data_IF_031362010628
#
_entry.id   IF_031362010628
#
_cell.length_a   1.000
_cell.length_b   1.000
_cell.length_c   1.000
_cell.angle_alpha   90.00
_cell.angle_beta   90.00
_cell.angle_gamma   90.00
#
_symmetry.space_group_name_H-M   'P 1'
#
loop_
_entity.id
_entity.type
_entity.pdbx_description
1 polymer ?
#
# COMPACT_ATOMS: atom_id res chain seq x y z
N UNK A 1 15.09 13.72 3.01
CA UNK A 1 15.93 12.88 1.89
C UNK A 1 14.80 11.84 1.56
N UNK A 2 15.01 11.16 -0.15
CA UNK A 2 13.88 10.78 -0.26
C UNK A 2 13.98 9.50 -0.52
N UNK A 3 12.92 8.91 -0.04
CA UNK A 3 13.03 7.25 0.02
C UNK A 3 12.51 6.40 -0.51
N UNK A 4 11.55 6.92 -1.79
CA UNK A 4 11.42 6.77 -3.44
C UNK A 4 11.78 7.51 -4.17
N UNK A 5 13.10 7.19 -5.26
CA UNK A 5 13.02 7.89 -6.45
C UNK A 5 12.50 7.17 -7.70
N UNK A 6 11.53 7.94 -8.38
CA UNK A 6 11.44 7.20 -9.96
C UNK A 6 11.78 8.11 -10.75
N UNK A 7 12.55 7.59 -12.04
CA UNK A 7 12.64 8.36 -13.06
C UNK A 7 12.04 8.14 -14.53
N UNK A 8 10.96 8.47 -15.15
CA UNK A 8 10.45 8.10 -16.33
C UNK A 8 10.13 6.86 -16.10
N UNK A 9 9.26 6.36 -15.21
CA UNK A 9 8.46 4.61 -15.25
C UNK A 9 7.34 4.72 -15.87
N UNK A 10 7.85 3.72 -16.72
CA UNK A 10 6.48 3.25 -17.94
C UNK A 10 6.52 2.27 -17.94
N UNK A 11 5.15 1.50 -17.99
CA UNK A 11 4.54 0.29 -17.74
C UNK A 11 3.69 -0.02 -18.79
N UNK A 12 3.81 -0.98 -19.36
CA UNK A 12 2.51 -1.58 -21.03
C UNK A 12 2.17 -2.72 -20.52
N UNK A 13 0.83 -2.91 -20.60
CA UNK A 13 0.32 -4.39 -21.10
C UNK A 13 0.35 -4.70 -22.09
N UNK A 14 0.95 -5.09 -23.00
CA UNK A 14 1.07 -5.74 -24.61
C UNK A 14 1.46 -4.27 -25.42
N UNK A 15 0.38 -3.50 -26.00
CA UNK A 15 0.05 -2.71 -26.93
C UNK A 15 -0.88 -1.61 -25.98
N UNK A 16 -1.22 -1.95 -24.57
CA UNK A 16 -1.72 -0.85 -23.79
C UNK A 16 -0.87 -0.45 -23.07
N UNK A 17 -0.42 0.98 -22.72
CA UNK A 17 0.10 2.21 -21.90
C UNK A 17 -0.01 2.52 -20.53
N UNK A 18 -0.08 1.50 -19.91
CA UNK A 18 -0.78 2.00 -18.05
C UNK A 18 -0.20 2.82 -17.40
N UNK A 19 1.10 3.19 -17.83
CA UNK A 19 2.45 4.22 -16.89
C UNK A 19 2.83 4.94 -18.31
N UNK A 20 3.34 6.06 -18.23
CA UNK A 20 4.16 6.64 -19.30
C UNK A 20 4.80 7.89 -18.58
N UNK A 21 6.07 7.53 -18.60
CA UNK A 21 7.29 8.41 -18.07
C UNK A 21 7.01 9.57 -16.67
N UNK A 22 6.62 8.58 -15.32
CA UNK A 22 6.26 9.07 -14.27
C UNK A 22 7.35 8.95 -13.51
N UNK A 23 7.23 10.64 -12.96
CA UNK A 23 8.27 10.99 -12.33
C UNK A 23 7.86 11.34 -10.91
N UNK A 24 8.76 10.89 -9.99
CA UNK A 24 8.50 11.21 -8.23
C UNK A 24 9.81 10.80 -7.56
N UNK A 25 9.27 11.60 -6.57
CA UNK A 25 10.18 12.05 -5.48
C UNK A 25 9.37 12.01 -4.38
N UNK A 26 9.70 10.91 -3.06
CA UNK A 26 8.74 10.85 -1.80
C UNK A 26 10.06 10.56 -0.74
N UNK A 27 9.48 11.80 0.47
CA UNK A 27 10.68 11.78 1.49
C UNK A 27 10.33 10.92 2.42
N UNK A 28 11.12 10.28 3.26
CA UNK A 28 10.67 9.86 4.74
C UNK A 28 9.90 10.21 5.63
N UNK A 29 9.05 9.28 6.00
CA UNK A 29 7.97 9.82 6.82
C UNK A 29 7.00 10.74 5.65
N UNK A 30 6.83 11.09 4.71
CA UNK A 30 5.89 11.50 3.80
C UNK A 30 4.49 10.87 3.55
N UNK A 31 3.66 10.92 3.20
CA UNK A 31 2.13 10.39 3.41
C UNK A 31 1.98 11.17 2.00
N UNK A 32 1.59 10.38 0.84
CA UNK A 32 1.28 10.77 -0.60
C UNK A 32 0.16 9.66 -1.04
N UNK A 33 -0.68 10.33 -1.89
CA UNK A 33 -2.07 10.43 -2.04
C UNK A 33 -1.81 10.51 -3.74
N UNK A 34 -2.29 8.98 -4.31
CA UNK A 34 -2.49 8.49 -5.55
C UNK A 34 -3.58 8.88 -6.33
N UNK A 35 -4.35 10.33 -6.53
CA UNK A 35 -5.60 10.30 -7.12
C UNK A 35 -5.54 9.68 -8.66
N UNK A 36 -6.59 9.64 -9.14
CA UNK A 36 -7.38 9.94 -10.55
C UNK A 36 -8.41 8.68 -10.76
N UNK A 37 -9.03 8.87 -11.93
CA UNK A 37 -10.08 7.76 -12.40
C UNK A 37 -9.93 6.30 -12.66
N UNK A 38 -10.71 5.16 -12.47
CA UNK A 38 -10.26 3.79 -12.63
C UNK A 38 -9.95 3.80 -14.23
N UNK A 39 -8.79 2.83 -13.88
CA UNK A 39 -7.59 2.71 -15.86
C UNK A 39 -6.89 4.04 -15.40
N UNK A 40 -6.71 4.99 -14.60
CA UNK A 40 -5.89 6.16 -14.85
C UNK A 40 -4.21 5.60 -14.33
N UNK A 41 -3.79 4.48 -13.94
CA UNK A 41 -2.24 3.60 -13.96
C UNK A 41 -2.25 3.79 -12.65
N UNK A 42 -3.20 4.15 -11.43
CA UNK A 42 -3.01 4.29 -9.72
C UNK A 42 -2.11 2.89 -9.12
N UNK A 43 -3.16 1.61 -9.54
CA UNK A 43 -2.57 0.31 -9.38
C UNK A 43 -1.32 -0.25 -9.78
N UNK A 44 -1.40 -0.01 -11.20
CA UNK A 44 -0.42 -0.27 -11.18
C UNK A 44 1.52 0.32 -10.98
N UNK A 45 0.58 1.57 -11.48
CA UNK A 45 2.05 2.72 -10.26
C UNK A 45 2.49 1.74 -8.73
N UNK A 46 1.56 1.55 -8.08
CA UNK A 46 1.41 1.12 -6.58
C UNK A 46 2.37 -0.13 -6.56
N UNK A 47 1.56 -1.05 -7.67
CA UNK A 47 2.42 -2.78 -7.70
C UNK A 47 3.58 -2.11 -8.12
N UNK A 48 4.30 -1.35 -8.75
CA UNK A 48 5.76 -1.20 -9.12
C UNK A 48 6.38 -0.39 -7.89
N UNK A 49 5.64 0.26 -7.45
CA UNK A 49 6.36 0.82 -5.89
C UNK A 49 6.66 -0.17 -5.10
N UNK A 50 5.43 -1.16 -4.74
CA UNK A 50 5.42 -2.19 -4.34
C UNK A 50 6.36 -3.16 -4.38
N UNK A 51 7.28 -3.12 -5.55
CA UNK A 51 7.99 -4.11 -6.10
C UNK A 51 7.30 -5.25 -6.65
N UNK A 52 5.77 -5.12 -6.61
CA UNK A 52 4.79 -6.34 -7.30
C UNK A 52 5.32 -6.57 -8.30
N UNK A 53 4.70 -5.60 -9.48
CA UNK A 53 5.18 -5.43 -10.45
C UNK A 53 6.31 -4.81 -10.62
N UNK A 54 7.02 -5.33 -12.40
CA UNK A 54 8.09 -4.67 -13.00
C UNK A 54 7.85 -3.01 -13.93
N UNK A 55 8.38 -2.48 -13.53
CA UNK A 55 8.46 -1.13 -14.61
C UNK A 55 8.89 -1.75 -15.95
N UNK A 56 8.20 -1.08 -17.17
CA UNK A 56 9.08 -1.92 -18.75
C UNK A 56 10.00 -0.85 -19.19
N UNK A 57 10.12 -0.09 -18.07
CA UNK A 57 11.34 1.19 -18.58
C UNK A 57 11.31 2.09 -17.21
N UNK A 58 12.31 3.00 -17.01
CA UNK A 58 12.74 3.84 -16.21
C UNK A 58 13.84 3.26 -15.18
N UNK A 59 13.71 4.05 -13.79
CA UNK A 59 14.77 3.62 -12.96
C UNK A 59 13.50 4.09 -11.73
N UNK A 60 13.77 2.71 -10.77
CA UNK A 60 13.21 3.07 -9.11
C UNK A 60 14.35 2.63 -8.53
N UNK A 61 14.33 3.56 -7.77
CA UNK A 61 15.42 3.56 -6.31
C UNK A 61 14.30 3.46 -4.76
N UNK A 62 14.42 2.36 -4.09
CA UNK A 62 13.28 2.67 -2.96
C UNK A 62 14.51 2.45 -1.58
N UNK A 63 14.43 3.46 -0.62
CA UNK A 63 15.33 3.23 0.16
C UNK A 63 17.28 3.44 -0.24
N UNK A 64 17.40 3.70 -1.13
CA UNK A 64 19.04 3.68 -1.59
C UNK A 64 18.79 2.86 -2.49
N UNK A 65 18.15 1.94 -2.70
CA UNK A 65 18.15 0.27 -3.00
C UNK A 65 17.90 0.35 -4.63
N UNK A 66 18.06 -0.29 -5.75
CA UNK A 66 17.39 -0.31 -7.30
C UNK A 66 16.22 -1.29 -7.02
N UNK A 67 15.04 -1.13 -7.18
CA UNK A 67 13.81 -1.59 -6.64
C UNK A 67 13.68 -3.28 -7.66
N UNK A 68 14.41 -3.32 -8.62
CA UNK A 68 14.58 -3.90 -9.79
C UNK A 68 15.58 -5.35 -9.31
N UNK A 69 17.09 -4.58 -8.95
CA UNK A 69 17.75 -5.78 -8.76
C UNK A 69 17.37 -6.18 -7.10
N UNK A 70 17.16 -5.52 -5.91
CA UNK A 70 17.10 -5.38 -4.18
C UNK A 70 15.54 -5.90 -4.44
N UNK A 71 14.81 -6.36 -5.23
CA UNK A 71 13.45 -6.75 -5.02
C UNK A 71 13.14 -7.38 -3.50
N UNK A 72 14.14 -8.58 -3.28
CA UNK A 72 13.75 -9.63 -1.87
C UNK A 72 13.55 -8.56 -0.49
N UNK A 73 15.42 -7.76 -0.77
CA UNK A 73 15.70 -6.98 0.63
C UNK A 73 14.32 -5.97 1.25
N UNK A 74 14.13 -5.76 -0.01
CA UNK A 74 12.75 -4.53 -0.57
C UNK A 74 11.68 -4.66 0.09
N UNK A 75 10.56 -6.15 -0.01
CA UNK A 75 10.19 -6.58 0.35
C UNK A 75 9.43 -7.06 1.45
N UNK A 76 11.03 -7.41 2.36
CA UNK A 76 10.92 -6.94 3.83
C UNK A 76 11.01 -5.96 4.27
N UNK A 77 10.78 -5.05 3.95
CA UNK A 77 11.03 -3.38 4.62
C UNK A 77 9.45 -2.38 3.59
N UNK A 78 8.93 -2.83 3.39
CA UNK A 78 7.36 -2.82 1.81
C UNK A 78 5.95 -3.23 2.55
N UNK A 79 5.16 -2.83 3.26
CA UNK A 79 3.54 -3.54 3.52
C UNK A 79 3.14 -3.07 2.05
N UNK A 80 2.25 -3.89 2.12
CA UNK A 80 1.27 -3.49 0.37
C UNK A 80 0.08 -4.45 0.83
N UNK A 81 -0.93 -3.61 0.67
CA UNK A 81 -2.51 -3.71 0.27
C UNK A 81 -2.91 -3.91 -0.79
N UNK A 82 -3.12 -4.74 -1.55
CA UNK A 82 -3.65 -4.60 -2.96
C UNK A 82 -5.20 -4.59 -2.50
N UNK A 83 -5.62 -3.90 -4.03
CA UNK A 83 -7.27 -4.42 -4.19
C UNK A 83 -7.95 -5.49 -3.57
N UNK A 84 -7.47 -6.46 -4.26
CA UNK A 84 -7.39 -8.08 -3.81
C UNK A 84 -6.75 -8.13 -2.51
N UNK A 85 -7.82 -8.44 -1.69
CA UNK A 85 -7.03 -8.94 -0.03
C UNK A 85 -5.62 -9.93 -0.23
N UNK A 86 -6.02 -10.55 -1.56
CA UNK A 86 -4.82 -12.11 -1.28
C UNK A 86 -4.32 -12.68 0.45
N UNK A 87 -5.85 -13.05 0.79
CA UNK A 87 -5.81 -13.98 1.38
C UNK A 87 -5.91 -16.00 1.51
N UNK A 88 -6.18 -16.46 2.14
CA UNK A 88 -6.41 -17.48 1.78
C UNK A 88 -7.54 -18.44 2.94
N UNK A 89 -8.95 -18.35 1.81
CA UNK A 89 -9.94 -18.29 2.43
C UNK A 89 -10.39 -19.56 3.56
N UNK A 90 -9.58 -20.26 3.71
CA UNK A 90 -9.27 -21.86 4.22
C UNK A 90 -9.16 -21.67 5.77
N UNK A 91 -8.19 -20.98 5.56
CA UNK A 91 -7.39 -20.27 6.82
C UNK A 91 -8.25 -19.47 7.85
N UNK A 92 -7.98 -19.22 8.80
CA UNK A 92 -8.47 -18.66 10.09
C UNK A 92 -7.91 -16.99 9.73
N UNK A 93 -8.10 -15.82 10.42
CA UNK A 93 -7.43 -14.80 10.25
C UNK A 93 -5.93 -14.93 11.25
N UNK A 94 -6.01 -15.73 12.52
CA UNK A 94 -4.51 -16.43 12.95
C UNK A 94 -3.78 -17.28 11.65
N UNK A 95 -4.28 -18.37 11.19
CA UNK A 95 -3.33 -18.90 10.14
C UNK A 95 -2.81 -18.33 9.42
N UNK A 96 -3.75 -17.44 9.12
CA UNK A 96 -3.49 -16.11 7.88
C UNK A 96 -2.14 -15.70 8.55
N UNK A 97 -1.87 -14.74 9.61
CA UNK A 97 -1.15 -14.13 9.66
C UNK A 97 0.36 -15.16 9.91
N UNK A 98 0.13 -15.76 10.73
CA UNK A 98 1.00 -17.23 11.03
C UNK A 98 1.72 -17.66 9.59
N UNK A 99 1.10 -17.77 8.71
CA UNK A 99 1.68 -18.22 7.72
C UNK A 99 2.71 -17.17 6.83
N UNK A 100 2.35 -15.76 7.21
CA UNK A 100 2.95 -14.53 6.45
C UNK A 100 4.14 -14.37 7.37
N UNK A 101 3.95 -14.82 8.53
CA UNK A 101 5.43 -14.64 9.69
C UNK A 101 6.09 -15.45 9.22
N UNK A 102 5.90 -16.82 8.49
CA UNK A 102 6.76 -18.03 8.72
C UNK A 102 7.25 -17.13 7.11
N UNK A 103 6.52 -16.59 6.03
CA UNK A 103 7.52 -16.69 4.70
C UNK A 103 8.26 -15.20 5.08
N UNK A 104 7.81 -14.19 5.79
CA UNK A 104 8.72 -13.14 6.56
C UNK A 104 9.66 -13.31 7.39
N UNK A 105 10.06 -14.14 7.89
CA UNK A 105 10.79 -14.23 9.02
C UNK A 105 10.37 -13.97 10.31
N UNK A 106 9.23 -13.32 10.51
CA UNK A 106 8.52 -12.83 11.75
C UNK A 106 8.51 -13.61 12.63
N UNK A 107 8.62 -13.17 14.06
CA UNK A 107 8.11 -13.86 15.42
C UNK A 107 5.85 -14.37 15.11
N UNK A 108 5.80 -15.42 15.38
CA UNK A 108 4.76 -15.39 15.38
C UNK A 108 3.82 -14.51 16.57
N UNK A 109 4.65 -14.85 18.20
CA UNK A 109 4.09 -13.94 18.94
C UNK A 109 3.27 -12.50 18.38
N UNK A 110 4.17 -12.01 17.24
CA UNK A 110 2.92 -10.37 16.70
C UNK A 110 1.96 -10.76 16.30
N UNK A 111 1.10 -12.18 15.91
CA UNK A 111 0.56 -11.93 15.12
C UNK A 111 -1.31 -11.63 16.04
N UNK A 112 -0.87 -12.04 17.86
CA UNK A 112 -1.97 -10.85 18.36
C UNK A 112 -2.34 -9.84 18.69
N UNK A 113 -0.80 -9.42 18.65
CA UNK A 113 -0.70 -7.78 18.27
C UNK A 113 -1.21 -7.32 17.33
N UNK A 114 -1.18 -7.91 16.48
CA UNK A 114 -1.74 -7.46 14.70
C UNK A 114 -3.06 -7.59 14.86
N UNK A 115 -3.92 -8.52 14.97
CA UNK A 115 -5.18 -8.84 15.20
C UNK A 115 -5.87 -8.05 16.39
N UNK A 116 -5.01 -7.51 17.38
CA UNK A 116 -5.85 -6.07 18.10
C UNK A 116 -5.72 -4.86 17.20
N UNK A 117 -4.44 -4.76 16.63
CA UNK A 117 -4.87 -3.39 16.27
C UNK A 117 -5.43 -3.08 15.20
N UNK A 118 -5.67 -4.46 14.17
CA UNK A 118 -6.59 -4.38 12.70
C UNK A 118 -8.12 -4.66 14.01
N UNK A 119 -8.50 -4.75 14.88
CA UNK A 119 -9.49 -4.97 15.86
C UNK A 119 -10.68 -6.37 15.26
N UNK A 120 -9.91 -7.27 14.82
CA UNK A 120 -9.96 -8.70 14.65
C UNK A 120 -9.58 -9.56 16.02
N UNK A 121 -9.14 -9.51 16.81
CA UNK A 121 -9.29 -10.37 18.16
C UNK A 121 -10.41 -11.42 18.39
N UNK A 122 -11.80 -10.92 18.39
CA UNK A 122 -12.82 -11.61 18.89
C UNK A 122 -12.87 -12.25 17.54
N UNK A 123 -12.80 -12.80 16.36
CA UNK A 123 -12.85 -13.58 15.01
C UNK A 123 -11.55 -14.00 14.81
N UNK A 124 -10.38 -14.56 15.51
CA UNK A 124 -8.95 -14.30 15.39
C UNK A 124 -9.44 -15.79 14.93
N UNK A 125 -10.33 -16.85 15.47
CA UNK A 125 -10.24 -18.54 14.83
C UNK A 125 -11.27 -18.56 13.81
N UNK A 126 -11.68 -17.50 13.39
CA UNK A 126 -12.78 -17.55 12.24
C UNK A 126 -11.87 -17.73 10.53
N UNK A 127 -12.37 -18.68 9.64
CA UNK A 127 -11.93 -18.65 8.40
C UNK A 127 -12.20 -17.20 7.78
N UNK A 128 -11.16 -17.09 7.10
CA UNK A 128 -11.04 -15.68 6.36
C UNK A 128 -12.31 -15.42 5.12
N UNK A 129 -12.43 -16.54 4.92
CA UNK A 129 -13.91 -16.80 3.65
C UNK A 129 -15.04 -16.56 4.09
N UNK A 130 -14.78 -16.22 5.58
CA UNK A 130 -16.17 -16.29 6.74
C UNK A 130 -16.35 -14.47 7.53
N UNK A 131 -15.38 -13.66 6.89
CA UNK A 131 -14.99 -12.58 7.21
C UNK A 131 -16.10 -11.60 6.26
N UNK A 132 -16.76 -10.78 7.02
CA UNK A 132 -17.19 -9.81 5.86
C UNK A 132 -15.83 -8.95 5.06
N UNK A 133 -15.79 -8.24 3.96
CA UNK A 133 -15.56 -7.67 3.24
C UNK A 133 -14.58 -6.63 3.94
N UNK A 134 -14.69 -6.00 5.02
CA UNK A 134 -14.07 -4.87 5.63
C UNK A 134 -13.28 -5.24 6.80
N UNK A 135 -13.33 -6.68 7.67
CA UNK A 135 -12.62 -7.37 8.32
C UNK A 135 -11.76 -8.28 7.22
N UNK A 136 -11.88 -8.87 5.83
CA UNK A 136 -10.90 -9.09 5.21
C UNK A 136 -10.49 -8.08 4.80
N UNK A 137 -10.73 -6.72 4.86
CA UNK A 137 -9.99 -5.79 4.10
C UNK A 137 -8.78 -5.32 5.48
N UNK A 138 -8.98 -5.43 6.66
CA UNK A 138 -8.70 -5.15 8.18
C UNK A 138 -7.03 -6.33 7.81
N UNK A 139 -7.78 -7.71 8.00
CA UNK A 139 -6.93 -8.65 8.12
C UNK A 139 -5.87 -8.53 6.97
N UNK A 140 -5.94 -8.05 5.67
CA UNK A 140 -4.98 -7.86 4.27
C UNK A 140 -4.44 -6.72 4.93
N UNK A 141 -4.76 -5.65 5.49
CA UNK A 141 -3.67 -4.52 6.40
C UNK A 141 -3.26 -4.85 7.35
N UNK A 142 -3.72 -6.34 8.30
CA UNK A 142 -2.82 -6.78 9.05
C UNK A 142 -1.86 -7.30 8.89
N UNK A 143 -1.84 -8.18 7.80
CA UNK A 143 -0.75 -9.11 6.47
C UNK A 143 0.27 -7.84 6.62
N UNK A 144 0.28 -6.60 6.08
CA UNK A 144 0.69 -5.33 5.04
C UNK A 144 1.44 -4.79 6.48
N UNK A 145 1.14 -5.14 7.56
CA UNK A 145 1.72 -4.43 8.81
C UNK A 145 2.66 -5.42 9.79
N UNK A 146 2.40 -6.69 9.38
CA UNK A 146 3.12 -7.98 10.52
C UNK A 146 5.03 -7.38 10.77
N UNK A 147 5.14 -7.15 9.58
CA UNK A 147 6.71 -7.29 9.72
C UNK A 147 7.05 -5.52 10.12
N UNK A 148 6.49 -4.90 10.17
CA UNK A 148 6.67 -3.68 10.73
C UNK A 148 7.43 -2.87 9.47
N UNK A 149 6.81 -2.95 8.88
CA UNK A 149 7.42 -2.18 7.50
C UNK A 149 7.66 -0.42 7.29
N UNK A 150 8.37 -0.05 6.86
CA UNK A 150 9.11 1.34 6.96
C UNK A 150 8.18 2.44 5.42
N UNK A 151 7.85 1.81 4.38
CA UNK A 151 7.08 1.84 3.48
C UNK A 151 5.64 0.95 3.90
N UNK A 152 4.34 1.73 3.50
CA UNK A 152 3.33 1.01 3.09
C UNK A 152 2.87 1.74 1.81
N UNK A 153 2.22 0.85 0.94
CA UNK A 153 1.70 1.19 -0.31
C UNK A 153 0.46 0.69 0.24
N UNK A 154 -0.40 1.27 -0.07
CA UNK A 154 -2.22 0.72 0.35
C UNK A 154 -2.85 1.34 -1.15
N UNK A 155 -3.71 0.42 -1.62
CA UNK A 155 -4.23 0.56 -3.01
C UNK A 155 -6.07 0.16 -2.64
N UNK A 156 -6.52 1.52 -2.57
CA UNK A 156 -7.94 1.82 -1.78
C UNK A 156 -8.08 0.81 -0.79
N UNK A 157 -7.16 1.14 0.24
CA UNK A 157 -7.44 0.29 1.49
C UNK A 157 -8.99 0.71 2.12
N UNK A 158 -9.59 1.63 2.45
CA UNK A 158 -10.63 2.39 2.31
C UNK A 158 -12.09 1.67 2.20
N UNK A 159 -11.90 1.15 0.88
CA UNK A 159 -13.57 0.27 0.08
C UNK A 159 -13.90 -0.47 0.88
N UNK A 160 -13.76 -0.22 2.34
CA UNK A 160 -15.15 -1.40 2.97
C UNK A 160 -14.53 -1.36 4.23
N UNK A 161 -13.86 -0.20 4.83
CA UNK A 161 -13.21 -0.45 6.20
C UNK A 161 -14.32 0.28 7.67
N UNK A 162 -15.20 0.44 6.91
CA UNK A 162 -16.38 1.35 7.81
C UNK A 162 -16.37 2.81 8.10
N UNK A 163 -16.99 3.16 9.42
CA UNK A 163 -17.05 4.86 9.36
C UNK A 163 -15.31 4.60 10.37
N UNK A 164 -15.11 3.75 11.24
CA UNK A 164 -13.65 4.01 12.04
C UNK A 164 -12.56 3.77 10.90
N UNK A 165 -12.36 3.25 9.54
CA UNK A 165 -11.56 2.88 8.78
C UNK A 165 -10.44 4.06 8.50
N UNK A 166 -10.61 5.48 8.24
CA UNK A 166 -9.79 6.20 8.67
C UNK A 166 -9.35 6.20 9.36
N UNK A 167 -9.85 6.03 11.03
CA UNK A 167 -8.84 6.35 12.11
C UNK A 167 -7.57 5.84 12.27
N UNK A 168 -8.06 4.14 11.47
CA UNK A 168 -7.28 2.80 11.76
C UNK A 168 -6.05 3.64 10.87
N UNK A 169 -6.05 3.67 9.48
CA UNK A 169 -5.39 4.18 8.36
C UNK A 169 -4.62 5.59 9.07
N UNK A 170 -4.96 6.42 9.32
CA UNK A 170 -4.15 7.26 10.33
C UNK A 170 -3.44 6.49 11.52
N UNK A 171 -3.49 6.00 11.96
CA UNK A 171 -2.92 5.29 13.33
C UNK A 171 -1.44 4.58 12.20
N UNK A 172 -2.14 3.69 11.51
CA UNK A 172 -1.17 2.78 11.01
C UNK A 172 -0.33 3.70 10.48
N UNK A 173 -0.12 4.40 9.99
CA UNK A 173 0.17 5.48 9.03
C UNK A 173 1.27 6.50 9.39
N UNK A 174 1.13 6.61 10.90
CA UNK A 174 2.16 7.47 12.00
C UNK A 174 3.60 6.66 11.97
N UNK A 175 4.51 7.50 11.72
CA UNK A 175 5.83 7.18 11.69
C UNK A 175 6.67 6.45 10.20
N UNK A 176 5.87 6.04 9.35
CA UNK A 176 5.99 5.07 8.31
C UNK A 176 5.75 6.43 7.19
N UNK A 177 6.54 6.17 5.89
CA UNK A 177 6.47 6.57 4.48
C UNK A 177 5.06 6.15 4.09
N UNK A 178 4.03 6.52 3.35
CA UNK A 178 2.93 6.30 2.71
C UNK A 178 2.34 6.47 1.63
N UNK A 179 2.36 5.66 0.58
CA UNK A 179 1.50 5.93 -0.92
C UNK A 179 0.43 4.98 -1.01
N UNK A 180 -0.69 6.03 -1.03
CA UNK A 180 -1.89 5.55 -0.99
C UNK A 180 -2.55 6.00 -2.27
N UNK A 181 -3.25 4.69 -3.03
CA UNK A 181 -4.40 5.37 -4.02
C UNK A 181 -5.41 4.90 -3.14
N UNK A 182 -6.66 6.22 -3.56
CA UNK A 182 -8.13 6.42 -3.04
C UNK A 182 -8.68 7.30 -4.55
N UNK A 183 -10.34 6.78 -4.25
CA UNK A 183 -10.54 7.68 -5.23
C UNK A 183 -11.78 8.97 -4.04
N UNK A 184 -10.92 8.68 -2.84
CA UNK A 184 -12.14 9.75 -1.22
C UNK A 184 -11.00 10.67 -1.67
N UNK A 185 -11.33 11.85 -2.54
CA UNK A 185 -10.62 13.05 -1.79
C UNK A 185 -10.50 13.75 -0.61
N UNK A 186 -11.62 13.51 0.11
CA UNK A 186 -11.58 14.04 1.88
C UNK A 186 -10.47 13.61 2.79
N UNK A 187 -10.61 11.60 2.25
CA UNK A 187 -10.01 10.74 2.55
C UNK A 187 -8.13 10.97 2.27
N UNK A 188 -8.13 11.38 0.97
CA UNK A 188 -6.68 11.75 0.74
C UNK A 188 -6.58 13.19 1.53
N UNK A 189 -7.42 13.93 1.76
CA UNK A 189 -6.72 15.30 2.35
C UNK A 189 -6.67 15.39 3.75
N UNK A 190 -7.17 14.16 4.34
CA UNK A 190 -7.31 14.07 5.55
C UNK A 190 -5.82 13.02 6.17
N UNK A 191 -5.06 12.08 5.38
CA UNK A 191 -4.05 11.70 5.81
C UNK A 191 -2.70 11.97 4.62
N UNK A 192 -3.24 12.64 3.84
CA UNK A 192 -2.02 12.88 3.16
C UNK A 192 -1.67 14.61 3.05
N UNK A 193 0.34 14.51 2.78
CA UNK A 193 0.48 16.10 2.63
C UNK A 193 0.98 16.26 1.29
N UNK A 194 0.82 15.26 0.73
CA UNK A 194 0.86 15.63 -1.11
C UNK A 194 -0.25 14.73 -1.40
N UNK A 195 -0.32 15.05 -3.39
CA UNK A 195 -1.17 14.28 -3.73
C UNK A 195 -0.34 14.69 -5.23
N UNK A 196 -0.48 13.57 -5.92
CA UNK A 196 0.05 12.71 -7.85
C UNK A 196 -1.37 12.16 -8.03
N UNK A 197 -1.92 13.64 -9.10
CA UNK A 197 -2.93 13.00 -9.78
C UNK A 197 -2.44 12.06 -11.05
N UNK A 198 -3.03 10.82 -11.59
CA UNK A 198 -2.84 10.18 -12.49
C UNK A 198 -4.11 10.33 -13.82
N UNK A 199 -3.88 10.44 -14.59
CA UNK A 199 -4.79 10.32 -15.99
C UNK A 199 -3.97 9.89 -17.27
N UNK A 200 -4.62 8.55 -17.95
CA UNK A 200 -4.27 7.81 -18.59
C UNK A 200 -2.70 7.34 -18.48
N UNK A 201 -2.08 7.24 -17.57
CA UNK A 201 -1.10 6.62 -17.38
C UNK A 201 -0.12 7.60 -17.24
N UNK A 202 0.02 9.02 -17.29
CA UNK A 202 0.48 10.47 -16.91
C UNK A 202 0.06 11.28 -15.38
N UNK A 203 1.37 11.73 -15.15
CA UNK A 203 1.22 12.45 -13.74
C UNK A 203 0.32 14.08 -14.42
N UNK A 204 -0.61 14.38 -13.57
CA UNK A 204 -1.13 15.46 -14.52
C UNK A 204 -0.70 16.81 -12.92
N UNK A 205 0.27 17.57 -13.66
CA UNK A 205 1.12 18.76 -12.84
C UNK A 205 1.89 18.40 -12.17
N UNK A 206 2.52 19.27 -11.37
CA UNK A 206 3.45 18.48 -10.23
C UNK A 206 2.59 18.21 -9.03
N UNK A 207 3.59 17.24 -8.33
CA UNK A 207 2.51 16.79 -6.96
C UNK A 207 2.47 18.39 -5.92
N UNK A 208 1.40 18.12 -5.63
CA UNK A 208 0.74 19.27 -5.28
C UNK A 208 0.18 19.25 -3.49
N UNK A 209 1.16 20.54 -2.55
CA UNK A 209 1.35 20.40 -0.87
C UNK A 209 -0.01 20.37 -1.10
N UNK A 210 -0.60 19.56 0.24
CA UNK A 210 -2.49 19.50 0.55
C UNK A 210 -1.77 19.88 1.60
N UNK A 211 -2.60 21.00 1.74
CA UNK A 211 -3.28 21.55 3.56
C UNK A 211 -3.78 20.95 4.49
N UNK A 212 -3.37 20.32 5.27
CA UNK A 212 -3.87 19.67 6.45
C UNK A 212 -4.79 20.50 6.61
N UNK A 213 -6.26 20.50 6.82
CA UNK A 213 -6.94 20.87 7.84
C UNK A 213 -7.11 20.29 9.30
N UNK A 214 -6.35 21.36 10.07
CA UNK A 214 -5.75 20.81 11.63
C UNK A 214 -7.84 20.32 12.09
#
# INVERSE_FOLDING_TARGET
MSIIVANGLTHWFGSEVALESIDLAIDAGEHMAVLGENGAGKTTLLRILATAARPTSGRLQIMGLDALRERKRLRARIGFVAHAPGLYPALSATENLEFFCTLQGVRKTKVAETLAIVGLSEVAKRPAGQLSRGMQQRLAIGRAILHDPKLLVLDEPDASLGSDGADLLANLMRGRTVVLATHDHALANRLCQRTLVLRHGRSVGTPTRLHLVQ
#
